data_IF_926881391494
#
_entry.id   IF_926881391494
#
_cell.length_a   1.000
_cell.length_b   1.000
_cell.length_c   1.000
_cell.angle_alpha   90.00
_cell.angle_beta   90.00
_cell.angle_gamma   90.00
#
_symmetry.space_group_name_H-M   'P 1'
#
loop_
_entity.id
_entity.type
_entity.pdbx_description
1 polymer ?
#
# COMPACT_ATOMS: atom_id res chain seq x y z
N UNK A 1 -29.55 37.02 -8.47
CA UNK A 1 -28.50 36.71 -9.66
C UNK A 1 -27.16 36.94 -9.62
N UNK A 2 -26.48 36.45 -10.28
CA UNK A 2 -24.79 37.06 -9.98
C UNK A 2 -23.50 35.76 -9.96
N UNK A 3 -23.55 35.11 -10.83
CA UNK A 3 -22.10 34.13 -10.45
C UNK A 3 -21.21 34.73 -11.77
N UNK A 4 -20.46 34.90 -10.64
CA UNK A 4 -19.06 35.93 -11.27
C UNK A 4 -18.41 34.34 -11.72
N UNK A 5 -18.17 33.64 -13.16
CA UNK A 5 -17.38 32.76 -13.53
C UNK A 5 -16.43 33.66 -14.14
N UNK A 6 -14.78 33.37 -13.44
CA UNK A 6 -14.03 33.43 -14.18
C UNK A 6 -13.10 32.26 -14.88
N UNK A 7 -12.72 32.83 -15.97
CA UNK A 7 -12.16 31.78 -16.60
C UNK A 7 -10.90 31.69 -16.81
N UNK A 8 -10.34 30.24 -16.26
CA UNK A 8 -8.66 30.33 -16.99
C UNK A 8 -8.63 28.93 -17.93
N UNK A 9 -7.87 28.90 -18.47
CA UNK A 9 -7.62 27.95 -20.01
C UNK A 9 -6.92 27.28 -19.64
N UNK A 10 -7.47 25.74 -20.13
CA UNK A 10 -6.51 24.76 -20.28
C UNK A 10 -5.81 24.89 -21.62
N UNK A 11 -4.48 24.13 -21.57
CA UNK A 11 -3.56 23.68 -21.99
C UNK A 11 -2.65 22.61 -21.73
N UNK A 12 -3.12 21.38 -22.56
CA UNK A 12 -2.33 20.13 -22.45
C UNK A 12 -0.61 20.17 -23.27
N UNK A 13 0.75 19.80 -22.44
CA UNK A 13 1.41 19.55 -23.52
C UNK A 13 1.87 17.98 -23.64
N UNK A 14 1.58 17.60 -24.77
CA UNK A 14 1.78 16.35 -25.47
C UNK A 14 3.54 16.38 -25.63
N UNK A 15 4.54 15.40 -25.56
CA UNK A 15 5.12 14.95 -26.25
C UNK A 15 5.67 13.60 -26.41
N UNK A 16 5.64 13.04 -27.16
CA UNK A 16 6.50 11.46 -27.58
C UNK A 16 7.31 11.60 -27.76
N UNK A 17 7.89 10.17 -27.05
CA UNK A 17 9.51 9.91 -28.01
C UNK A 17 9.30 8.44 -27.89
N UNK A 18 9.08 7.69 -29.05
CA UNK A 18 9.54 6.16 -29.17
C UNK A 18 10.80 6.12 -30.14
N UNK A 19 11.34 5.59 -29.91
CA UNK A 19 12.82 4.64 -30.49
C UNK A 19 13.38 4.03 -29.68
N UNK A 20 13.88 2.63 -29.69
CA UNK A 20 14.35 1.86 -31.00
C UNK A 20 14.76 0.96 -30.46
N UNK A 21 14.29 -0.35 -30.33
CA UNK A 21 14.95 -1.86 -30.64
C UNK A 21 16.62 -1.12 -31.36
N UNK A 22 17.69 -2.21 -30.30
CA UNK A 22 18.86 -2.76 -31.38
C UNK A 22 19.92 -3.85 -30.28
N UNK A 23 19.50 -5.02 -29.41
CA UNK A 23 20.74 -5.42 -29.27
C UNK A 23 20.82 -6.39 -30.09
N UNK A 24 22.36 -6.14 -30.49
CA UNK A 24 23.24 -7.06 -31.86
C UNK A 24 23.70 -8.28 -30.86
N UNK A 25 23.63 -9.61 -31.51
CA UNK A 25 24.19 -10.19 -31.41
C UNK A 25 25.20 -10.34 -31.88
N UNK A 26 25.97 -10.79 -30.95
CA UNK A 26 27.50 -10.49 -31.23
C UNK A 26 27.92 -12.07 -30.83
N UNK A 27 28.48 -13.08 -31.54
CA UNK A 27 29.03 -14.22 -31.46
C UNK A 27 30.50 -14.18 -31.67
N UNK A 28 31.41 -14.15 -31.59
CA UNK A 28 32.91 -14.45 -31.27
C UNK A 28 33.66 -15.27 -30.53
N UNK A 29 33.63 -16.78 -30.72
CA UNK A 29 34.88 -17.68 -30.41
C UNK A 29 36.36 -17.70 -29.72
N UNK A 30 36.67 -18.03 -28.34
CA UNK A 30 37.17 -18.87 -28.85
C UNK A 30 39.08 -18.77 -29.31
N UNK A 31 39.88 -18.38 -28.32
CA UNK A 31 41.23 -20.00 -28.37
C UNK A 31 41.91 -18.47 -27.47
N UNK A 32 43.00 -19.90 -26.45
CA UNK A 32 44.37 -19.72 -25.86
C UNK A 32 44.84 -18.27 -25.23
N UNK A 33 45.70 -18.30 -24.49
CA UNK A 33 46.37 -19.28 -24.04
C UNK A 33 47.31 -18.86 -22.56
N UNK A 34 47.14 -19.80 -21.33
CA UNK A 34 47.61 -19.63 -19.85
C UNK A 34 48.23 -18.41 -19.01
N UNK A 35 48.32 -18.26 -18.40
CA UNK A 35 49.36 -18.64 -17.19
C UNK A 35 48.47 -18.91 -15.50
N UNK A 36 48.95 -19.46 -15.08
CA UNK A 36 49.07 -20.34 -13.37
C UNK A 36 48.84 -19.15 -12.69
N UNK A 37 47.91 -19.07 -11.72
CA UNK A 37 48.38 -18.77 -10.01
C UNK A 37 47.51 -19.29 -9.15
N UNK A 38 48.02 -20.74 -9.33
CA UNK A 38 47.28 -21.34 -7.65
C UNK A 38 47.09 -20.67 -6.74
N UNK A 39 45.31 -20.15 -5.91
CA UNK A 39 45.48 -19.82 -5.04
C UNK A 39 44.13 -20.82 -4.59
N UNK A 40 44.38 -21.35 -3.45
CA UNK A 40 43.33 -22.66 -3.16
C UNK A 40 42.42 -21.34 -1.85
N UNK A 41 41.19 -21.83 -1.96
CA UNK A 41 40.39 -21.28 -0.94
C UNK A 41 39.31 -22.01 -0.73
N UNK A 42 38.98 -22.89 0.04
CA UNK A 42 37.76 -23.69 0.58
C UNK A 42 36.35 -24.21 -0.60
N UNK A 43 36.74 -24.85 -1.39
CA UNK A 43 35.97 -25.91 -1.44
C UNK A 43 34.81 -26.02 0.25
N UNK A 44 34.03 -25.12 0.40
CA UNK A 44 32.75 -25.79 1.05
C UNK A 44 31.77 -26.51 0.45
N UNK A 45 31.83 -27.48 -0.17
CA UNK A 45 31.15 -28.52 -0.44
C UNK A 45 29.43 -28.03 0.02
N UNK A 46 28.19 -27.43 -0.57
CA UNK A 46 27.23 -26.84 -0.37
C UNK A 46 26.52 -28.35 -0.98
N UNK A 47 26.47 -29.24 -0.01
CA UNK A 47 25.15 -30.32 -0.20
C UNK A 47 24.07 -29.40 -0.45
N UNK A 48 23.31 -29.00 -1.61
CA UNK A 48 22.43 -28.54 -1.71
C UNK A 48 21.67 -30.11 -1.74
N UNK A 49 20.85 -29.80 -0.55
CA UNK A 49 19.75 -30.78 -0.05
C UNK A 49 18.82 -31.01 -1.87
N UNK A 50 18.55 -31.74 -2.30
CA UNK A 50 18.14 -32.43 -3.49
C UNK A 50 16.78 -31.74 -3.49
N UNK A 51 15.55 -31.88 -2.13
CA UNK A 51 14.89 -31.53 -1.98
C UNK A 51 14.06 -30.33 -1.68
N UNK A 52 15.58 -29.10 -1.09
CA UNK A 52 15.47 -27.74 -1.60
C UNK A 52 15.51 -27.12 -2.78
N UNK A 53 15.95 -27.42 -3.86
CA UNK A 53 16.19 -27.79 -4.85
C UNK A 53 15.36 -27.52 -5.98
N UNK A 54 13.94 -28.74 -5.56
CA UNK A 54 13.05 -29.13 -5.62
C UNK A 54 12.22 -28.31 -5.72
N UNK A 55 12.22 -27.78 -4.37
CA UNK A 55 10.76 -26.52 -3.28
C UNK A 55 11.43 -25.19 -4.23
N UNK A 56 12.36 -24.98 -4.46
CA UNK A 56 12.66 -23.51 -5.08
C UNK A 56 12.53 -23.49 -6.31
N UNK A 57 12.66 -24.76 -7.44
CA UNK A 57 12.12 -24.76 -8.83
C UNK A 57 10.14 -25.11 -9.12
N UNK A 58 9.72 -25.01 -7.90
CA UNK A 58 8.24 -25.73 -7.44
C UNK A 58 8.04 -24.29 -7.50
N UNK A 59 8.53 -23.60 -6.23
CA UNK A 59 8.15 -22.07 -5.61
C UNK A 59 8.67 -21.11 -7.04
N UNK A 60 9.47 -21.09 -7.76
CA UNK A 60 10.02 -20.19 -8.86
C UNK A 60 8.96 -20.46 -10.14
N UNK A 61 8.34 -21.82 -10.23
CA UNK A 61 6.95 -21.99 -11.51
C UNK A 61 6.14 -21.42 -10.93
N UNK A 62 5.57 -21.83 -9.57
CA UNK A 62 4.64 -20.66 -9.17
C UNK A 62 4.82 -19.45 -9.31
N UNK A 63 5.53 -18.56 -8.87
CA UNK A 63 5.72 -17.36 -9.52
C UNK A 63 5.45 -16.95 -11.08
N UNK A 64 6.35 -17.86 -11.87
CA UNK A 64 6.28 -17.24 -13.20
C UNK A 64 4.51 -17.70 -13.73
N UNK A 65 3.85 -18.99 -13.42
CA UNK A 65 2.39 -19.09 -13.65
C UNK A 65 1.77 -18.14 -12.97
N UNK A 66 2.07 -17.45 -11.73
CA UNK A 66 1.26 -16.37 -11.09
C UNK A 66 1.61 -15.26 -11.69
N UNK A 67 2.64 -14.65 -12.52
CA UNK A 67 3.13 -13.75 -13.26
C UNK A 67 2.78 -13.92 -14.54
N UNK A 68 2.11 -14.85 -15.49
CA UNK A 68 1.84 -14.88 -16.66
C UNK A 68 0.59 -15.15 -16.35
N UNK A 69 -0.62 -15.62 -15.87
CA UNK A 69 -1.69 -15.11 -15.24
C UNK A 69 -1.87 -14.12 -14.91
N UNK A 70 -1.18 -13.42 -14.08
CA UNK A 70 -1.23 -11.47 -13.77
C UNK A 70 -0.99 -10.80 -15.11
N UNK A 71 -0.37 -11.29 -16.27
CA UNK A 71 0.13 -10.56 -17.19
C UNK A 71 -1.36 -10.73 -18.15
N UNK A 72 -1.48 -11.94 -18.42
CA UNK A 72 -2.91 -12.33 -19.05
C UNK A 72 -3.95 -11.42 -18.31
N UNK A 73 -4.49 -11.81 -17.56
CA UNK A 73 -5.53 -11.09 -16.33
C UNK A 73 -5.52 -9.40 -16.83
N UNK A 74 -4.24 -8.53 -16.39
CA UNK A 74 -3.70 -7.27 -16.59
C UNK A 74 -3.91 -6.72 -18.71
N UNK A 75 -3.24 -7.34 -19.80
CA UNK A 75 -4.09 -6.97 -20.86
C UNK A 75 -5.53 -7.43 -21.00
N UNK A 76 -6.37 -8.01 -20.43
CA UNK A 76 -7.43 -8.60 -20.86
C UNK A 76 -8.38 -7.34 -20.15
N UNK A 77 -8.07 -6.62 -18.82
CA UNK A 77 -8.68 -5.71 -17.77
C UNK A 77 -8.50 -4.66 -18.57
N UNK A 78 -7.17 -4.27 -19.41
CA UNK A 78 -6.81 -3.16 -20.35
C UNK A 78 -7.69 -3.17 -21.26
N UNK A 79 -8.30 -4.00 -21.85
CA UNK A 79 -8.88 -4.03 -22.85
C UNK A 79 -10.26 -4.12 -22.57
N UNK A 80 -10.48 -4.38 -21.46
CA UNK A 80 -12.08 -4.36 -20.50
C UNK A 80 -12.10 -3.10 -19.99
N UNK A 81 -11.24 -2.28 -19.36
CA UNK A 81 -11.11 -1.00 -19.09
C UNK A 81 -11.28 0.25 -20.06
N UNK A 82 -10.48 0.14 -21.08
CA UNK A 82 -10.44 1.15 -22.37
C UNK A 82 -12.01 -0.18 -23.00
N UNK A 83 -12.34 -0.71 -23.54
CA UNK A 83 -13.53 -1.23 -24.07
C UNK A 83 -14.71 -0.64 -23.14
N UNK A 84 -14.44 -0.38 -21.82
CA UNK A 84 -15.45 0.68 -20.90
C UNK A 84 -15.63 1.82 -20.61
N UNK A 85 -14.52 2.65 -21.87
CA UNK A 85 -14.58 3.88 -22.00
C UNK A 85 -14.45 3.88 -23.65
N UNK A 86 -14.78 2.92 -24.57
CA UNK A 86 -15.01 2.76 -26.11
C UNK A 86 -15.87 1.94 -26.17
N UNK A 87 -17.18 1.72 -25.34
CA UNK A 87 -18.37 0.73 -25.48
C UNK A 87 -19.54 2.13 -25.44
N UNK A 88 -19.29 2.98 -26.34
CA UNK A 88 -20.63 3.84 -26.95
C UNK A 88 -20.53 3.45 -28.51
N UNK A 89 -19.66 2.80 -29.02
CA UNK A 89 -19.96 2.56 -30.56
C UNK A 89 -18.89 1.62 -30.72
N UNK A 90 -19.99 0.65 -31.45
CA UNK A 90 -18.73 -0.43 -32.43
C UNK A 90 -18.00 -2.07 -32.19
N UNK A 91 -18.89 -2.43 -31.85
CA UNK A 91 -19.46 -4.00 -32.54
C UNK A 91 -19.29 -5.67 -31.58
N UNK A 92 -20.62 -5.34 -31.56
CA UNK A 92 -21.85 -6.30 -31.06
C UNK A 92 -22.81 -6.61 -32.15
N UNK A 93 -22.57 -6.59 -32.86
CA UNK A 93 -23.67 -7.01 -34.24
C UNK A 93 -24.54 -7.69 -33.62
N UNK A 94 -25.65 -7.31 -33.08
CA UNK A 94 -27.01 -8.04 -32.36
C UNK A 94 -26.69 -7.57 -30.61
N UNK A 95 -26.62 -6.73 -30.59
CA UNK A 95 -27.21 -5.92 -28.69
C UNK A 95 -28.16 -5.17 -29.64
N UNK A 96 -29.29 -5.27 -29.83
CA UNK A 96 -30.49 -4.32 -29.98
C UNK A 96 -30.04 -3.77 -28.16
N UNK A 97 -30.27 -2.07 -27.98
CA UNK A 97 -30.46 -1.85 -26.91
C UNK A 97 -32.11 -2.78 -26.15
N UNK A 98 -31.94 -3.69 -25.16
CA UNK A 98 -33.47 -4.20 -24.56
C UNK A 98 -34.36 -2.58 -24.87
N UNK A 99 -35.35 -3.07 -25.56
CA UNK A 99 -36.61 -2.23 -25.15
C UNK A 99 -37.40 -2.09 -23.99
N UNK A 100 -37.69 -0.55 -23.59
CA UNK A 100 -38.62 -0.76 -22.35
C UNK A 100 -39.31 -1.91 -22.09
N UNK A 101 -39.78 -2.50 -23.13
CA UNK A 101 -40.81 -3.38 -23.22
C UNK A 101 -40.82 -4.61 -22.87
N UNK A 102 -39.37 -4.75 -23.42
CA UNK A 102 -38.59 -6.62 -23.24
C UNK A 102 -37.98 -6.10 -22.07
N UNK A 103 -37.80 -5.01 -21.16
CA UNK A 103 -37.10 -5.35 -19.83
C UNK A 103 -38.47 -5.37 -18.84
N UNK A 104 -39.34 -4.45 -19.40
CA UNK A 104 -40.66 -4.65 -18.75
C UNK A 104 -41.40 -6.50 -18.79
N UNK A 105 -41.44 -6.73 -19.79
CA UNK A 105 -41.43 -8.44 -19.68
C UNK A 105 -40.49 -9.19 -19.05
N UNK A 106 -39.43 -9.12 -18.99
CA UNK A 106 -38.33 -9.63 -18.07
C UNK A 106 -38.31 -9.14 -16.73
N UNK A 107 -38.81 -8.11 -16.12
CA UNK A 107 -38.72 -7.12 -14.84
C UNK A 107 -39.99 -7.42 -14.17
N UNK A 108 -40.97 -8.34 -14.55
CA UNK A 108 -42.65 -8.26 -14.23
C UNK A 108 -42.85 -7.77 -12.63
N UNK A 109 -43.41 -6.83 -12.06
CA UNK A 109 -43.67 -6.42 -11.18
C UNK A 109 -44.41 -7.75 -10.30
N UNK A 110 -44.96 -8.68 -11.16
CA UNK A 110 -45.77 -9.45 -10.63
C UNK A 110 -44.94 -10.60 -9.98
N UNK A 111 -44.08 -10.79 -10.15
CA UNK A 111 -43.32 -12.20 -10.21
C UNK A 111 -42.78 -12.01 -8.73
N UNK A 112 -42.95 -13.01 -8.03
CA UNK A 112 -42.93 -12.95 -6.65
C UNK A 112 -41.18 -13.50 -6.51
N UNK A 113 -40.68 -14.15 -7.48
CA UNK A 113 -39.02 -14.74 -7.21
C UNK A 113 -38.89 -13.19 -6.99
N UNK A 114 -39.01 -12.52 -8.23
CA UNK A 114 -37.62 -11.34 -8.84
C UNK A 114 -37.92 -10.63 -7.91
N UNK A 115 -39.66 -10.41 -7.00
CA UNK A 115 -39.50 -9.58 -5.32
C UNK A 115 -38.47 -9.94 -4.33
N UNK A 116 -38.66 -10.76 -4.17
CA UNK A 116 -38.02 -11.71 -2.92
C UNK A 116 -36.50 -11.67 -3.47
N UNK A 117 -36.03 -11.84 -4.43
CA UNK A 117 -34.49 -11.36 -4.65
C UNK A 117 -34.13 -10.17 -4.60
N UNK A 118 -35.13 -8.91 -5.02
CA UNK A 118 -34.63 -7.57 -5.03
C UNK A 118 -34.55 -7.16 -3.49
N UNK A 119 -35.39 -7.80 -2.74
CA UNK A 119 -36.08 -7.44 -1.34
C UNK A 119 -34.71 -7.82 -0.69
N UNK A 120 -34.16 -9.23 -0.94
CA UNK A 120 -32.53 -9.96 -0.16
C UNK A 120 -31.79 -9.13 -0.15
N UNK A 121 -31.61 -8.54 -2.20
CA UNK A 121 -30.38 -7.89 -2.19
C UNK A 121 -30.61 -6.37 -1.48
N UNK A 122 -31.50 -5.58 -1.62
CA UNK A 122 -31.71 -4.21 -0.98
C UNK A 122 -31.35 -4.75 0.47
N UNK A 123 -31.40 -5.75 1.73
CA UNK A 123 -31.35 -5.85 2.71
C UNK A 123 -30.41 -6.05 3.32
N UNK A 124 -29.46 -7.18 2.38
CA UNK A 124 -27.85 -7.25 2.18
C UNK A 124 -27.29 -5.98 2.27
N UNK A 125 -27.60 -5.36 1.30
CA UNK A 125 -26.81 -4.34 1.07
C UNK A 125 -26.58 -3.07 1.87
N UNK A 126 -28.26 -2.93 2.87
CA UNK A 126 -28.63 -2.04 3.58
C UNK A 126 -27.86 -2.85 5.30
N UNK A 127 -27.82 -3.70 5.66
CA UNK A 127 -27.30 -4.62 5.97
C UNK A 127 -25.68 -4.32 6.54
N UNK A 128 -25.15 -4.33 4.77
CA UNK A 128 -23.57 -4.61 4.41
C UNK A 128 -23.06 -2.83 5.46
N UNK A 129 -24.02 -1.39 4.69
CA UNK A 129 -23.45 -0.22 5.12
C UNK A 129 -23.50 -0.37 5.98
N UNK A 130 -24.85 -0.23 6.87
CA UNK A 130 -24.43 -0.40 8.91
C UNK A 130 -23.65 -1.04 9.55
N UNK A 131 -23.04 -1.92 8.95
CA UNK A 131 -21.75 -3.12 9.41
C UNK A 131 -20.96 -2.43 8.60
N UNK A 132 -20.27 -1.45 7.83
CA UNK A 132 -19.09 -0.74 7.42
C UNK A 132 -19.09 0.22 8.17
N UNK A 133 -19.83 0.72 8.56
CA UNK A 133 -20.19 1.89 9.39
C UNK A 133 -19.24 1.61 10.88
N UNK A 134 -20.16 0.79 11.37
CA UNK A 134 -20.16 0.37 13.09
C UNK A 134 -18.33 -0.16 12.64
N UNK A 135 -17.87 -0.91 11.84
CA UNK A 135 -16.80 -1.82 11.83
C UNK A 135 -15.72 -0.09 11.83
N UNK A 136 -16.09 0.76 10.99
CA UNK A 136 -15.31 1.93 11.25
C UNK A 136 -15.05 2.59 12.44
N UNK A 137 -16.37 2.63 13.15
CA UNK A 137 -15.90 3.27 14.26
C UNK A 137 -15.72 2.54 15.76
N UNK A 138 -16.11 0.88 15.34
CA UNK A 138 -15.64 -0.04 16.40
C UNK A 138 -13.69 0.00 16.27
N UNK A 139 -13.55 0.58 15.31
CA UNK A 139 -11.83 0.05 15.28
C UNK A 139 -11.37 1.51 15.50
N UNK A 140 -11.71 2.80 15.12
CA UNK A 140 -11.69 4.32 16.17
C UNK A 140 -12.12 4.29 17.85
N UNK A 141 -13.05 3.47 18.39
CA UNK A 141 -13.00 2.98 19.76
C UNK A 141 -12.27 2.04 20.02
N UNK A 142 -11.99 1.00 19.74
CA UNK A 142 -10.81 0.48 20.45
C UNK A 142 -9.22 1.05 20.21
N UNK A 143 -8.74 2.13 19.18
CA UNK A 143 -7.43 2.92 18.96
C UNK A 143 -7.65 3.98 20.12
N UNK A 144 -8.83 4.23 20.76
CA UNK A 144 -8.74 5.46 22.01
C UNK A 144 -8.63 4.69 23.08
N UNK A 145 -9.63 3.46 23.00
CA UNK A 145 -9.45 2.72 24.62
C UNK A 145 -8.13 1.96 25.04
N UNK A 146 -7.36 1.07 24.01
CA UNK A 146 -5.85 1.42 24.08
C UNK A 146 -5.21 2.68 24.47
N UNK A 147 -5.45 3.75 23.74
CA UNK A 147 -4.81 4.81 24.03
C UNK A 147 -4.61 5.61 25.44
N UNK A 148 -6.21 4.94 25.86
CA UNK A 148 -6.53 5.32 27.32
C UNK A 148 -5.80 4.77 28.27
N UNK A 149 -5.91 3.33 28.02
CA UNK A 149 -5.34 1.99 28.94
C UNK A 149 -3.66 2.18 29.20
N UNK A 150 -3.08 2.54 27.71
CA UNK A 150 -1.78 3.31 28.18
C UNK A 150 -1.73 4.34 28.72
N UNK A 151 -2.19 5.41 28.93
CA UNK A 151 -2.14 6.39 29.64
C UNK A 151 -2.23 6.48 30.79
N UNK A 152 -3.21 5.17 31.51
CA UNK A 152 -3.82 5.09 32.77
C UNK A 152 -2.83 4.11 33.33
N UNK A 153 -2.21 3.24 32.60
CA UNK A 153 -1.27 2.14 32.78
C UNK A 153 0.79 3.60 33.26
N UNK A 154 0.73 4.79 31.98
CA UNK A 154 1.70 5.19 32.58
C UNK A 154 1.71 6.05 33.96
N UNK A 155 -0.07 6.62 33.96
CA UNK A 155 -0.12 7.49 35.38
C UNK A 155 -0.05 6.72 36.48
N UNK A 156 -0.35 5.25 36.79
CA UNK A 156 -0.20 4.52 37.64
C UNK A 156 1.42 4.00 37.88
N UNK A 157 2.21 3.80 36.86
CA UNK A 157 3.42 3.76 37.32
C UNK A 157 3.75 4.92 37.50
N UNK A 158 4.08 5.78 37.40
CA UNK A 158 4.30 7.11 37.71
C UNK A 158 3.71 7.63 39.23
N UNK A 159 2.48 7.08 39.38
CA UNK A 159 2.04 7.36 41.04
C UNK A 159 2.79 6.29 42.02
N UNK A 160 3.30 4.89 41.60
CA UNK A 160 3.53 4.30 42.04
C UNK A 160 5.50 4.46 42.52
N UNK A 161 5.86 5.24 41.36
CA UNK A 161 7.19 5.91 41.27
C UNK A 161 7.60 7.06 42.52
N UNK A 162 6.36 7.47 42.44
CA UNK A 162 6.64 9.09 43.56
C UNK A 162 6.05 8.33 44.53
N UNK A 163 5.75 7.04 45.20
CA UNK A 163 5.21 6.84 46.33
C UNK A 163 5.95 6.55 47.27
N UNK A 164 5.90 8.32 48.51
CA UNK A 164 7.21 8.06 49.39
C UNK A 164 8.28 9.17 49.26
N UNK A 165 7.64 9.98 47.83
CA UNK A 165 8.59 11.31 48.07
C UNK A 165 7.72 12.69 48.17
N UNK A 166 8.11 13.31 49.29
CA UNK A 166 7.03 14.79 49.15
C UNK A 166 7.79 15.69 48.50
N UNK A 167 6.23 15.87 47.69
CA UNK A 167 6.17 16.92 46.38
C UNK A 167 6.32 17.82 47.09
N UNK A 168 6.26 18.49 48.34
CA UNK A 168 6.40 20.09 49.25
C UNK A 168 7.77 20.41 48.78
N UNK A 169 8.59 19.25 48.79
CA UNK A 169 10.27 19.41 49.68
C UNK A 169 11.09 20.58 48.35
N UNK A 170 11.20 21.75 48.78
CA UNK A 170 11.71 22.82 47.75
C UNK A 170 12.89 22.41 48.02
N UNK A 171 14.01 21.69 48.34
CA UNK A 171 14.79 21.22 48.10
C UNK A 171 14.79 20.24 46.30
N UNK A 172 13.55 19.49 46.81
CA UNK A 172 13.06 18.44 45.67
C UNK A 172 13.34 19.09 44.26
N UNK A 173 12.01 20.40 44.78
CA UNK A 173 11.62 21.59 43.55
C UNK A 173 13.41 21.93 42.95
N UNK A 174 14.17 22.46 43.53
CA UNK A 174 15.03 22.91 43.08
C UNK A 174 16.11 22.38 42.20
N UNK A 175 16.22 20.97 42.27
CA UNK A 175 17.12 19.81 41.88
C UNK A 175 16.28 19.51 40.75
N UNK A 176 14.72 19.19 40.88
CA UNK A 176 13.67 18.69 39.68
C UNK A 176 14.15 20.19 38.19
N UNK A 177 13.93 21.41 39.04
CA UNK A 177 14.50 22.66 38.06
C UNK A 177 15.87 22.55 37.44
N UNK A 178 16.94 22.43 38.15
CA UNK A 178 17.97 22.04 37.52
C UNK A 178 18.29 21.02 36.52
N UNK A 179 17.89 19.90 36.31
CA UNK A 179 17.66 18.46 35.62
C UNK A 179 16.82 18.75 34.43
N UNK A 180 15.53 19.54 34.62
CA UNK A 180 14.84 19.86 33.96
C UNK A 180 15.40 20.95 32.86
N UNK A 181 15.89 22.31 32.98
CA UNK A 181 17.00 22.93 32.75
C UNK A 181 18.10 22.45 31.39
N UNK A 182 18.55 21.41 32.37
CA UNK A 182 19.98 20.53 31.75
C UNK A 182 19.25 20.14 30.29
N UNK A 183 18.54 19.34 30.94
CA UNK A 183 17.58 18.33 29.85
C UNK A 183 17.32 19.09 28.44
N UNK A 184 16.77 20.06 28.48
CA UNK A 184 16.38 20.76 27.79
C UNK A 184 16.90 21.86 26.72
N UNK A 185 18.32 22.02 27.87
CA UNK A 185 19.30 22.63 26.65
C UNK A 185 19.92 21.25 26.49
N UNK A 186 20.21 20.15 26.85
CA UNK A 186 20.83 19.02 25.97
C UNK A 186 20.22 18.55 24.90
N UNK A 187 18.58 18.63 24.73
CA UNK A 187 17.47 18.30 23.79
C UNK A 187 18.19 19.40 22.53
N UNK A 188 18.27 20.60 22.54
CA UNK A 188 18.71 21.50 21.49
C UNK A 188 19.75 21.60 20.98
N UNK A 189 20.76 21.41 21.89
CA UNK A 189 21.76 21.25 21.22
C UNK A 189 22.19 19.70 20.48
N UNK A 190 21.49 18.57 20.75
CA UNK A 190 21.71 17.09 20.22
C UNK A 190 20.48 17.55 19.03
N UNK A 191 19.65 18.02 19.19
CA UNK A 191 19.49 18.65 17.48
C UNK A 191 19.79 19.50 16.30
N UNK A 192 20.67 20.78 17.32
CA UNK A 192 21.59 21.63 16.41
C UNK A 192 22.92 21.09 16.01
N UNK A 193 23.36 19.54 16.67
CA UNK A 193 24.83 19.16 16.43
C UNK A 193 24.01 18.03 15.21
N UNK A 194 22.79 17.13 15.01
CA UNK A 194 22.34 16.20 14.14
C UNK A 194 22.41 17.23 12.61
N UNK A 195 22.12 18.35 13.04
CA UNK A 195 21.37 19.38 12.05
C UNK A 195 23.00 19.68 11.00
N UNK A 196 24.09 19.98 11.95
CA UNK A 196 25.16 20.99 11.77
C UNK A 196 25.79 19.29 10.96
N UNK A 197 25.82 18.43 11.32
CA UNK A 197 26.72 16.76 10.86
C UNK A 197 25.67 16.54 9.58
N UNK A 198 24.43 17.35 9.40
CA UNK A 198 24.51 16.42 8.34
C UNK A 198 24.57 17.78 6.97
N UNK A 199 24.77 19.29 7.11
CA UNK A 199 24.65 19.81 5.97
C UNK A 199 26.41 19.45 5.87
N UNK A 200 27.72 19.43 6.83
CA UNK A 200 28.83 19.51 6.11
C UNK A 200 29.40 18.08 5.87
N UNK A 201 28.37 17.00 5.49
CA UNK A 201 27.99 15.40 4.65
C UNK A 201 27.73 15.62 3.20
N UNK A 202 26.91 17.63 2.49
CA UNK A 202 26.41 17.70 1.35
C UNK A 202 27.70 18.66 0.96
N UNK A 203 28.74 18.81 1.47
CA UNK A 203 29.91 19.64 0.66
C UNK A 203 31.02 19.09 0.08
#
# INVERSE_FOLDING_TARGET
MGCNTSKESVQPAVEEAKEGDSIKNGDISKAAENSATKAESADEGKENDPDEEKEKEAAATKIQAAFRGHHARKSLRVSETASKETRTDEKSSESTEPTQEQLQEEFRSDDQELCNAAKKIQATFRGHMSRKEQAAAKSAMNMVESATAKIEEKMQDAVQELEGIDLADPDLHKAATKIQASFRGHKVRQEVNIHSTADDSKK
#
